data_IF_421996247236
#
_entry.id   IF_421996247236
#
_cell.length_a   1.000
_cell.length_b   1.000
_cell.length_c   1.000
_cell.angle_alpha   90.00
_cell.angle_beta   90.00
_cell.angle_gamma   90.00
#
_symmetry.space_group_name_H-M   'P 1'
#
loop_
_entity.id
_entity.type
_entity.pdbx_description
1 polymer ?
#
# COMPACT_ATOMS: atom_id res chain seq x y z
N UNK A 1 12.65 -18.60 -29.67
CA UNK A 1 11.14 -18.45 -28.94
C UNK A 1 11.79 -16.09 -28.63
N UNK A 2 10.80 -16.43 -29.65
CA UNK A 2 10.25 -14.36 -29.19
C UNK A 2 10.38 -13.40 -28.26
N UNK A 3 11.16 -12.72 -28.17
CA UNK A 3 11.25 -11.68 -26.84
C UNK A 3 9.81 -10.72 -26.88
N UNK A 4 9.29 -10.99 -27.71
CA UNK A 4 7.90 -10.40 -27.81
C UNK A 4 6.98 -11.09 -27.95
N UNK A 5 6.81 -12.64 -27.98
CA UNK A 5 5.64 -13.36 -27.48
C UNK A 5 4.99 -13.19 -26.62
N UNK A 6 3.32 -13.10 -27.09
CA UNK A 6 2.16 -12.90 -26.05
C UNK A 6 1.57 -13.99 -25.97
N UNK A 7 0.95 -13.95 -24.83
CA UNK A 7 0.35 -15.35 -24.11
C UNK A 7 -0.95 -15.15 -24.89
N UNK A 8 -1.33 -16.15 -25.40
CA UNK A 8 -2.63 -16.11 -26.39
C UNK A 8 -4.13 -16.40 -24.86
N UNK A 9 -4.65 -15.02 -24.75
CA UNK A 9 -5.48 -14.86 -24.29
C UNK A 9 -6.58 -16.10 -23.98
N UNK A 10 -6.99 -16.87 -24.59
CA UNK A 10 -7.34 -18.14 -24.51
C UNK A 10 -7.40 -19.25 -23.53
N UNK A 11 -5.79 -19.32 -23.35
CA UNK A 11 -5.00 -20.21 -22.38
C UNK A 11 -4.82 -19.59 -20.95
N UNK A 12 -4.79 -18.28 -21.13
CA UNK A 12 -5.12 -17.87 -19.65
C UNK A 12 -6.86 -17.50 -19.09
N UNK A 13 -7.27 -17.30 -20.02
CA UNK A 13 -8.92 -17.40 -19.69
C UNK A 13 -9.23 -19.05 -19.72
N UNK A 14 -8.57 -20.45 -19.41
CA UNK A 14 -8.86 -21.47 -19.90
C UNK A 14 -7.82 -21.64 -18.51
N UNK A 15 -6.92 -21.08 -18.22
CA UNK A 15 -6.17 -21.35 -16.70
C UNK A 15 -7.01 -20.78 -15.56
N UNK A 16 -7.48 -19.29 -15.93
CA UNK A 16 -8.91 -18.88 -15.01
C UNK A 16 -10.01 -20.10 -15.03
N UNK A 17 -10.30 -20.52 -15.78
CA UNK A 17 -11.48 -21.28 -15.62
C UNK A 17 -11.44 -22.88 -15.04
N UNK A 18 -10.25 -23.44 -15.10
CA UNK A 18 -9.67 -24.99 -15.11
C UNK A 18 -9.70 -24.82 -13.59
N UNK A 19 -9.54 -23.24 -12.58
CA UNK A 19 -9.64 -23.21 -11.15
C UNK A 19 -11.10 -24.33 -11.17
N UNK A 20 -11.85 -25.81 -10.92
CA UNK A 20 -12.46 -26.02 -10.72
C UNK A 20 -12.76 -26.63 -9.42
N UNK A 21 -11.54 -26.00 -8.66
CA UNK A 21 -10.95 -26.05 -6.94
C UNK A 21 -10.96 -24.72 -6.58
N UNK A 22 -11.83 -23.46 -7.37
CA UNK A 22 -11.83 -21.99 -7.24
C UNK A 22 -12.51 -21.32 -6.08
N UNK A 23 -11.80 -20.44 -5.60
CA UNK A 23 -12.47 -19.96 -4.05
C UNK A 23 -14.24 -19.26 -4.93
N UNK A 24 -15.22 -19.45 -4.02
CA UNK A 24 -16.33 -19.04 -4.30
C UNK A 24 -16.65 -17.86 -4.42
N UNK A 25 -16.97 -17.08 -5.15
CA UNK A 25 -17.44 -16.09 -5.81
C UNK A 25 -18.14 -14.91 -5.24
N UNK A 26 -17.74 -14.50 -3.74
CA UNK A 26 -18.48 -13.96 -2.63
C UNK A 26 -18.50 -13.00 -2.94
N UNK A 27 -17.69 -11.53 -3.45
CA UNK A 27 -17.32 -10.08 -3.59
C UNK A 27 -18.51 -9.80 -4.34
N UNK A 28 -19.18 -9.03 -4.41
CA UNK A 28 -19.89 -8.06 -5.07
C UNK A 28 -19.20 -6.71 -5.01
N UNK A 29 -19.54 -5.84 -6.11
CA UNK A 29 -19.24 -4.24 -6.53
C UNK A 29 -19.07 -3.60 -4.82
N UNK A 30 -20.03 -3.56 -4.27
CA UNK A 30 -19.33 -2.61 -2.78
C UNK A 30 -17.87 -3.29 -2.48
N UNK A 31 -18.33 -4.57 -2.14
CA UNK A 31 -16.96 -4.94 -1.33
C UNK A 31 -15.72 -4.88 -2.24
N UNK A 32 -15.82 -4.84 -3.67
CA UNK A 32 -14.79 -4.80 -4.58
C UNK A 32 -14.05 -3.32 -4.13
N UNK A 33 -15.08 -2.13 -3.99
CA UNK A 33 -14.70 -0.95 -3.58
C UNK A 33 -13.89 -0.50 -2.22
N UNK A 34 -14.35 -1.22 -1.30
CA UNK A 34 -14.16 -1.48 -0.06
C UNK A 34 -12.65 -1.79 0.02
N UNK A 35 -12.55 -2.97 -1.07
CA UNK A 35 -11.30 -3.41 -0.96
C UNK A 35 -9.80 -3.06 -1.63
N UNK A 36 -10.51 -1.79 -2.30
CA UNK A 36 -9.85 -0.73 -3.01
C UNK A 36 -9.03 0.29 -2.00
N UNK A 37 -10.35 1.14 -1.33
CA UNK A 37 -10.18 1.93 -0.41
C UNK A 37 -9.37 1.22 0.82
N UNK A 38 -9.61 0.10 1.00
CA UNK A 38 -8.58 -0.52 1.80
C UNK A 38 -7.28 -0.76 1.47
N UNK A 39 -6.96 -0.97 0.52
CA UNK A 39 -5.26 -0.73 -0.28
C UNK A 39 -4.88 0.28 -0.24
N UNK A 40 -5.28 1.55 -0.76
CA UNK A 40 -5.13 2.95 -1.03
C UNK A 40 -5.17 3.28 0.62
N UNK A 41 -5.70 3.44 1.16
CA UNK A 41 -5.35 3.97 2.61
C UNK A 41 -4.58 3.27 3.67
N UNK A 42 -3.76 3.85 3.91
CA UNK A 42 -2.33 3.26 4.64
C UNK A 42 -1.33 4.43 4.83
N UNK A 43 -0.21 3.66 5.40
CA UNK A 43 0.56 4.73 5.93
C UNK A 43 1.25 6.10 4.96
N UNK A 44 1.13 6.36 3.61
CA UNK A 44 1.26 7.31 3.22
C UNK A 44 0.47 8.15 3.44
N UNK A 45 -0.64 7.80 3.46
CA UNK A 45 -2.07 9.46 3.99
C UNK A 45 -1.49 9.77 5.54
N UNK A 46 -1.05 8.45 6.10
CA UNK A 46 -0.74 9.03 8.18
C UNK A 46 0.44 9.43 8.36
N UNK A 47 1.83 8.43 7.58
CA UNK A 47 2.85 9.40 8.14
C UNK A 47 3.48 10.83 6.52
N UNK A 48 3.68 10.24 5.67
CA UNK A 48 3.76 10.85 4.80
C UNK A 48 3.24 12.20 4.12
N UNK A 49 2.03 12.40 4.34
CA UNK A 49 1.26 13.86 4.53
C UNK A 49 2.19 14.59 4.79
N UNK A 50 2.28 14.77 6.31
CA UNK A 50 3.05 15.71 7.03
C UNK A 50 4.62 15.62 7.24
N UNK A 51 5.45 14.71 6.01
CA UNK A 51 6.60 15.24 5.52
C UNK A 51 6.29 15.99 4.41
N UNK A 52 5.73 15.83 3.60
CA UNK A 52 4.89 16.39 2.18
C UNK A 52 5.01 17.78 2.20
N UNK A 53 3.88 18.12 3.56
CA UNK A 53 3.69 19.36 3.86
C UNK A 53 5.22 20.42 4.29
N UNK A 54 5.45 19.52 5.20
CA UNK A 54 6.59 20.26 6.28
C UNK A 54 7.82 20.51 5.68
N UNK A 55 8.35 19.47 4.37
CA UNK A 55 9.34 19.66 3.92
C UNK A 55 9.69 20.08 2.48
N UNK A 56 8.95 19.88 1.78
CA UNK A 56 8.58 19.96 0.80
C UNK A 56 7.37 21.16 -0.14
N UNK A 57 6.05 21.07 0.10
CA UNK A 57 4.92 21.76 -0.55
C UNK A 57 4.19 22.69 0.66
N UNK A 58 4.94 22.53 1.46
CA UNK A 58 4.07 23.98 2.62
C UNK A 58 2.56 23.63 2.56
N UNK A 59 1.80 24.71 2.59
CA UNK A 59 0.85 24.75 2.54
C UNK A 59 0.20 24.21 1.16
N UNK A 60 0.82 24.77 -0.31
CA UNK A 60 0.21 23.94 -1.85
C UNK A 60 0.08 22.20 -1.48
N UNK A 61 0.54 21.87 -0.31
CA UNK A 61 0.77 20.35 -0.69
C UNK A 61 -0.73 19.65 -0.95
N UNK A 62 -1.88 20.06 -0.90
CA UNK A 62 -3.37 20.15 -1.29
C UNK A 62 -3.23 20.50 -3.19
N UNK A 63 -2.58 20.98 -3.41
CA UNK A 63 -2.27 21.01 -5.24
C UNK A 63 -1.93 19.82 -5.27
N UNK A 64 -0.31 19.41 -4.91
CA UNK A 64 0.38 18.62 -5.34
C UNK A 64 -0.59 17.29 -5.39
N UNK A 65 -1.40 17.33 -4.15
CA UNK A 65 -2.26 15.88 -4.40
C UNK A 65 -3.26 15.97 -5.10
N UNK A 66 -3.75 17.46 -5.68
CA UNK A 66 -4.68 17.13 -6.89
C UNK A 66 -3.88 16.92 -8.26
N UNK A 67 -2.84 17.09 -8.43
CA UNK A 67 -2.19 16.93 -9.84
C UNK A 67 -1.83 15.30 -9.72
N UNK A 68 -1.05 14.67 -8.68
CA UNK A 68 -1.17 13.55 -8.35
C UNK A 68 -2.60 12.61 -8.19
N UNK A 69 -3.79 13.15 -7.27
CA UNK A 69 -5.13 12.68 -8.27
C UNK A 69 -5.31 12.53 -9.55
N UNK A 70 -5.44 13.34 -9.95
CA UNK A 70 -5.60 13.32 -11.90
C UNK A 70 -4.74 12.20 -12.30
N UNK A 71 -3.79 12.21 -12.37
CA UNK A 71 -2.42 11.40 -13.15
C UNK A 71 -2.95 9.63 -12.71
N UNK A 72 -3.37 9.49 -11.15
CA UNK A 72 -4.04 8.31 -10.93
C UNK A 72 -5.08 8.01 -11.58
N UNK A 73 -6.37 8.64 -11.76
CA UNK A 73 -7.34 8.71 -12.23
C UNK A 73 -7.43 8.11 -13.74
N UNK A 74 -6.67 8.75 -14.36
CA UNK A 74 -5.97 8.34 -15.87
C UNK A 74 -5.47 6.64 -15.75
N UNK A 75 -4.65 6.58 -15.39
CA UNK A 75 -3.88 5.45 -15.15
C UNK A 75 -4.83 4.28 -14.26
N UNK A 76 -5.99 4.78 -13.09
CA UNK A 76 -7.18 4.34 -12.95
C UNK A 76 -8.22 3.38 -13.86
N UNK A 77 -8.38 4.42 -15.21
CA UNK A 77 -9.40 4.47 -15.93
C UNK A 77 -8.82 3.13 -16.66
N UNK A 78 -7.71 3.48 -17.15
CA UNK A 78 -6.73 2.35 -17.82
C UNK A 78 -7.01 1.10 -17.21
N UNK A 79 -6.57 0.76 -15.84
CA UNK A 79 -7.11 -0.37 -15.39
C UNK A 79 -8.20 -0.80 -15.21
N UNK A 80 -9.24 0.10 -15.27
CA UNK A 80 -10.92 -0.54 -15.25
C UNK A 80 -10.82 -1.27 -16.64
N UNK A 81 -10.63 -0.65 -17.68
CA UNK A 81 -10.36 -1.11 -19.27
C UNK A 81 -9.88 -2.49 -19.13
N UNK A 82 -9.05 -2.52 -18.86
CA UNK A 82 -7.99 -4.14 -18.68
C UNK A 82 -8.92 -5.00 -17.86
N UNK A 83 -9.08 -4.79 -16.31
CA UNK A 83 -10.01 -5.60 -15.85
C UNK A 83 -11.37 -5.78 -16.37
N UNK A 84 -11.96 -4.88 -17.13
CA UNK A 84 -13.09 -5.80 -18.01
C UNK A 84 -12.95 -6.59 -18.79
N UNK A 85 -11.40 -6.05 -19.77
CA UNK A 85 -11.46 -6.99 -21.03
C UNK A 85 -10.91 -8.80 -20.39
N UNK A 86 -10.27 -8.68 -19.53
CA UNK A 86 -9.48 -9.80 -19.13
C UNK A 86 -10.08 -10.00 -17.77
N UNK A 87 -10.76 -10.87 -17.46
CA UNK A 87 -11.39 -11.05 -16.23
C UNK A 87 -10.74 -12.05 -15.47
N UNK A 88 -9.24 -11.99 -15.11
CA UNK A 88 -8.57 -12.90 -14.52
C UNK A 88 -8.42 -12.36 -13.24
N UNK A 89 -7.98 -13.33 -12.31
CA UNK A 89 -6.69 -12.63 -11.26
C UNK A 89 -5.38 -12.24 -11.63
N UNK A 90 -5.43 -11.01 -12.02
CA UNK A 90 -3.96 -10.63 -12.31
C UNK A 90 -3.74 -8.61 -12.27
N UNK A 91 -2.72 -8.36 -12.73
CA UNK A 91 -2.35 -7.12 -11.99
C UNK A 91 -1.81 -6.57 -13.73
N UNK A 92 -0.68 -5.45 -13.80
CA UNK A 92 0.19 -5.19 -14.90
C UNK A 92 0.85 -5.92 -15.89
N UNK A 93 1.74 -6.86 -14.84
CA UNK A 93 2.25 -8.14 -14.74
C UNK A 93 1.67 -8.65 -16.40
N UNK A 94 -0.13 -9.38 -15.94
CA UNK A 94 -0.36 -10.11 -16.77
C UNK A 94 -1.16 -9.36 -17.38
N UNK A 95 -1.24 -8.28 -17.84
CA UNK A 95 -1.97 -7.11 -18.83
C UNK A 95 -0.77 -7.00 -19.99
N UNK A 96 0.13 -6.76 -19.36
CA UNK A 96 1.89 -6.07 -20.21
C UNK A 96 1.81 -7.66 -20.90
N UNK A 97 1.52 -9.01 -20.45
CA UNK A 97 2.02 -10.09 -21.14
C UNK A 97 0.89 -10.37 -22.40
N UNK A 98 -0.24 -10.42 -21.64
CA UNK A 98 -1.00 -9.92 -23.64
C UNK A 98 -1.10 -8.92 -24.37
N UNK A 99 -0.82 -7.70 -23.75
CA UNK A 99 -0.67 -6.65 -24.70
C UNK A 99 0.86 -6.64 -25.45
N UNK A 100 2.12 -6.47 -24.62
CA UNK A 100 3.41 -6.18 -25.21
C UNK A 100 4.29 -7.25 -25.40
N UNK A 101 3.95 -8.61 -25.06
CA UNK A 101 4.92 -9.97 -24.72
C UNK A 101 5.55 -9.41 -23.69
N UNK A 102 6.59 -11.14 -23.82
CA UNK A 102 7.16 -11.47 -22.64
C UNK A 102 8.09 -10.95 -22.14
N UNK A 103 8.79 -9.89 -22.78
CA UNK A 103 10.02 -9.11 -22.45
C UNK A 103 9.49 -8.01 -21.34
N UNK A 104 8.79 -7.33 -21.92
CA UNK A 104 7.68 -6.03 -21.31
C UNK A 104 7.13 -6.77 -19.85
N UNK A 105 6.69 -7.54 -20.50
CA UNK A 105 6.06 -8.47 -19.35
C UNK A 105 7.15 -8.91 -17.34
N UNK A 106 8.04 -9.25 -18.07
CA UNK A 106 8.86 -9.69 -17.37
C UNK A 106 9.85 -8.48 -16.62
N UNK A 107 10.37 -7.36 -17.35
CA UNK A 107 10.21 -5.94 -16.74
C UNK A 107 9.72 -5.46 -15.36
N UNK A 108 8.04 -5.37 -15.98
CA UNK A 108 7.26 -5.11 -15.59
C UNK A 108 6.80 -5.94 -13.82
N UNK A 109 6.94 -7.28 -14.04
CA UNK A 109 6.84 -8.02 -13.03
C UNK A 109 8.18 -8.19 -12.24
N UNK A 110 9.18 -7.52 -12.27
CA UNK A 110 10.62 -7.81 -11.78
C UNK A 110 10.26 -5.82 -11.05
N UNK A 111 9.82 -5.32 -11.54
CA UNK A 111 9.49 -3.94 -11.23
C UNK A 111 8.27 -3.82 -9.98
N UNK A 112 7.45 -4.70 -10.05
CA UNK A 112 6.00 -4.98 -9.05
C UNK A 112 6.74 -5.54 -8.16
N UNK A 113 7.96 -7.10 -8.10
CA UNK A 113 8.05 -7.57 -7.20
C UNK A 113 8.98 -6.98 -6.31
N UNK A 114 9.72 -5.90 -6.73
CA UNK A 114 10.45 -5.01 -5.76
C UNK A 114 9.68 -3.84 -5.27
N UNK A 115 8.70 -3.13 -6.25
CA UNK A 115 7.97 -2.16 -5.27
C UNK A 115 6.88 -2.35 -4.33
N UNK A 116 6.19 -3.87 -4.28
CA UNK A 116 5.46 -4.53 -3.09
C UNK A 116 6.58 -4.93 -2.18
N UNK A 117 7.72 -5.38 -2.28
CA UNK A 117 8.51 -5.51 -1.22
C UNK A 117 8.96 -4.35 -0.29
N UNK A 118 9.25 -3.04 -1.61
CA UNK A 118 9.44 -2.01 -0.53
C UNK A 118 7.67 -1.21 -0.05
N UNK A 119 7.31 -1.44 -0.66
CA UNK A 119 5.80 -0.98 -0.01
C UNK A 119 5.62 -1.76 1.26
N UNK A 120 5.53 -2.71 1.26
CA UNK A 120 5.91 -3.53 2.76
C UNK A 120 6.61 -3.55 3.60
N UNK A 121 7.89 -3.14 3.68
CA UNK A 121 8.71 -2.58 4.24
C UNK A 121 8.51 -1.44 5.18
N UNK A 122 7.76 -0.24 3.75
CA UNK A 122 7.34 1.26 4.21
C UNK A 122 6.68 0.91 5.13
N UNK A 123 5.25 0.47 4.87
CA UNK A 123 4.22 0.15 5.94
C UNK A 123 4.78 -0.34 6.95
N UNK A 124 5.36 -1.53 6.85
CA UNK A 124 5.79 -1.82 8.41
C UNK A 124 6.83 -0.81 9.39
N UNK A 125 7.67 0.26 8.94
CA UNK A 125 7.86 1.21 9.70
C UNK A 125 7.09 2.23 9.98
N UNK A 126 6.16 2.72 8.92
CA UNK A 126 5.42 3.29 9.60
C UNK A 126 4.14 3.18 10.67
N UNK A 127 4.19 1.78 10.88
CA UNK A 127 3.20 0.44 11.89
C UNK A 127 4.71 0.65 13.27
N UNK A 128 5.15 0.74 12.86
CA UNK A 128 6.31 0.64 14.10
C UNK A 128 6.49 2.23 14.70
N UNK A 129 6.39 3.29 14.07
CA UNK A 129 6.65 4.65 14.56
C UNK A 129 5.14 5.06 15.22
N UNK A 130 4.06 4.07 14.76
CA UNK A 130 2.70 4.43 15.31
C UNK A 130 2.98 4.08 16.68
N UNK A 131 3.23 2.55 16.96
CA UNK A 131 3.56 1.72 17.88
C UNK A 131 4.67 2.31 18.88
N UNK A 132 5.44 2.95 18.64
CA UNK A 132 5.90 3.53 20.07
C UNK A 132 5.42 4.61 20.20
N UNK A 133 5.19 5.72 19.23
CA UNK A 133 3.94 6.72 19.60
C UNK A 133 2.56 6.20 21.10
N UNK A 134 2.37 5.31 20.22
CA UNK A 134 1.25 4.66 21.13
C UNK A 134 1.58 4.72 22.65
N UNK A 135 2.85 3.63 22.61
CA UNK A 135 4.03 3.20 23.73
C UNK A 135 4.43 4.70 24.50
N UNK A 136 4.11 5.88 24.39
CA UNK A 136 4.49 6.86 25.00
C UNK A 136 6.30 7.09 24.62
N UNK A 137 6.43 6.56 23.45
CA UNK A 137 7.91 6.11 23.13
C UNK A 137 8.75 5.33 24.11
N UNK A 138 8.44 4.85 25.11
CA UNK A 138 9.36 3.33 25.51
C UNK A 138 9.94 2.63 25.23
N UNK A 139 10.08 2.10 23.51
CA UNK A 139 10.95 2.15 22.47
C UNK A 139 11.99 2.68 22.15
N UNK A 140 13.17 2.12 22.83
CA UNK A 140 14.33 2.88 22.32
C UNK A 140 14.71 3.38 21.09
N UNK A 141 15.44 4.57 20.64
CA UNK A 141 15.82 4.73 19.48
C UNK A 141 16.51 3.65 18.50
N UNK A 142 17.45 3.23 19.03
CA UNK A 142 18.39 2.30 18.61
C UNK A 142 17.38 1.01 18.33
N UNK A 143 16.36 0.64 18.93
CA UNK A 143 15.38 -0.31 18.25
C UNK A 143 14.44 -0.28 17.43
N UNK A 144 14.72 0.99 17.20
CA UNK A 144 12.90 1.57 16.50
C UNK A 144 13.65 2.67 14.82
N UNK A 145 14.96 2.45 14.75
CA UNK A 145 15.45 3.26 13.41
C UNK A 145 16.78 2.59 12.88
N UNK A 146 16.85 2.47 11.74
CA UNK A 146 17.75 2.11 10.98
C UNK A 146 19.05 2.41 11.18
N UNK A 147 20.04 1.47 10.81
CA UNK A 147 21.68 2.03 11.32
C UNK A 147 22.31 2.88 10.71
N UNK A 148 21.43 3.96 9.31
CA UNK A 148 21.52 4.73 8.67
C UNK A 148 21.18 6.11 9.07
N UNK A 149 20.50 6.04 10.61
CA UNK A 149 19.72 7.07 11.23
C UNK A 149 19.97 7.28 12.19
N UNK A 150 20.43 8.60 12.63
CA UNK A 150 20.65 9.16 14.27
C UNK A 150 19.93 10.51 14.11
N UNK A 151 20.03 10.66 15.84
CA UNK A 151 19.79 11.81 16.84
C UNK A 151 20.03 12.22 17.34
N UNK A 152 20.45 13.31 17.37
CA UNK A 152 21.70 13.99 18.62
C UNK A 152 20.27 15.01 19.71
N UNK A 153 20.43 13.88 20.58
CA UNK A 153 19.64 14.74 21.65
C UNK A 153 19.70 16.32 22.42
N UNK A 154 18.99 16.98 23.14
CA UNK A 154 18.95 17.83 23.78
C UNK A 154 20.34 17.64 24.72
N UNK A 155 20.69 16.82 24.86
CA UNK A 155 21.91 16.85 25.94
C UNK A 155 23.35 16.67 25.16
N UNK A 156 22.84 16.71 24.36
CA UNK A 156 24.26 16.29 22.88
C UNK A 156 24.51 15.22 22.65
N UNK A 157 23.66 14.11 23.30
CA UNK A 157 24.29 12.44 23.17
C UNK A 157 23.63 11.95 22.21
N UNK A 158 24.52 11.17 21.16
CA UNK A 158 24.13 10.68 19.42
C UNK A 158 23.68 9.51 19.71
N UNK A 159 22.03 9.22 19.53
CA UNK A 159 21.99 8.02 18.96
C UNK A 159 21.65 7.42 17.94
N UNK A 160 22.02 5.86 17.45
CA UNK A 160 22.14 5.45 16.31
C UNK A 160 21.29 4.55 16.50
N UNK A 161 20.20 4.40 15.07
CA UNK A 161 19.67 3.13 14.74
C UNK A 161 20.37 1.85 15.14
N UNK A 162 19.58 0.60 14.87
CA UNK A 162 21.02 -0.38 14.99
C UNK A 162 19.58 -1.39 14.22
N UNK A 163 18.47 -1.12 14.71
CA UNK A 163 17.25 -2.24 13.51
C UNK A 163 15.72 -1.63 14.06
N UNK A 164 15.09 -1.28 12.79
CA UNK A 164 13.58 -1.22 13.06
C UNK A 164 12.67 -2.75 14.04
N UNK A 165 13.32 -3.07 15.10
CA UNK A 165 12.82 -4.25 15.71
C UNK A 165 11.00 -4.26 15.41
N UNK A 166 10.37 -3.10 16.02
CA UNK A 166 8.54 -3.78 16.20
C UNK A 166 8.31 -3.82 14.31
N UNK A 167 9.22 -3.09 13.29
CA UNK A 167 9.10 -2.93 12.13
C UNK A 167 9.03 -4.56 11.29
N UNK A 168 9.98 -4.94 12.13
CA UNK A 168 10.24 -6.55 11.35
C UNK A 168 9.53 -7.70 12.34
N UNK A 169 8.79 -7.06 13.30
CA UNK A 169 8.35 -8.38 14.47
C UNK A 169 6.36 -8.11 13.85
N UNK A 170 6.40 -6.92 13.29
CA UNK A 170 5.26 -7.16 12.49
C UNK A 170 5.44 -7.86 11.37
N UNK A 171 6.25 -7.50 10.66
CA UNK A 171 6.17 -8.14 9.22
C UNK A 171 6.37 -9.56 8.94
N UNK A 172 7.24 -9.99 10.00
CA UNK A 172 7.02 -11.31 10.20
C UNK A 172 6.10 -12.09 11.02
N UNK A 173 5.08 -11.50 11.42
CA UNK A 173 4.00 -11.89 12.10
C UNK A 173 2.62 -12.14 11.05
N UNK A 174 2.29 -10.98 10.08
CA UNK A 174 1.50 -11.14 8.78
C UNK A 174 2.41 -12.06 7.94
N UNK A 175 3.83 -12.56 8.06
CA UNK A 175 3.97 -13.64 6.96
C UNK A 175 3.67 -14.89 7.76
N UNK A 176 3.59 -14.82 8.65
CA UNK A 176 3.61 -16.53 9.58
C UNK A 176 1.91 -16.33 9.13
N UNK A 177 1.56 -15.42 9.34
CA UNK A 177 -0.33 -15.34 9.65
C UNK A 177 -0.79 -15.61 7.59
N UNK A 178 0.27 -15.10 6.41
CA UNK A 178 -0.40 -15.33 5.44
C UNK A 178 0.20 -16.71 5.15
N UNK A 179 1.36 -17.58 5.80
CA UNK A 179 1.69 -18.82 5.66
C UNK A 179 0.80 -19.72 5.68
N UNK A 180 0.00 -19.66 7.13
CA UNK A 180 -1.06 -20.21 7.38
C UNK A 180 -2.34 -20.43 6.46
N UNK A 181 -2.25 -19.50 6.05
CA UNK A 181 -3.39 -19.60 5.02
C UNK A 181 -4.65 -18.66 5.32
N UNK A 182 -4.87 -17.33 5.09
CA UNK A 182 -5.93 -16.27 5.62
C UNK A 182 -7.27 -16.80 4.19
N UNK A 183 -7.97 -17.54 5.02
CA UNK A 183 -9.37 -17.38 4.53
C UNK A 183 -10.02 -15.95 4.98
N UNK A 184 -9.44 -14.60 4.81
CA UNK A 184 -10.20 -13.45 4.82
C UNK A 184 -11.83 -13.78 4.76
N UNK A 185 -12.63 -13.14 5.29
CA UNK A 185 -13.78 -13.09 5.88
C UNK A 185 -14.37 -11.96 5.15
N UNK A 186 -14.95 -11.10 3.84
CA UNK A 186 -14.87 -10.22 3.13
C UNK A 186 -15.61 -9.03 3.99
N UNK A 187 -16.52 -9.93 5.58
CA UNK A 187 -16.93 -8.74 6.37
C UNK A 187 -15.91 -7.89 7.74
N UNK A 188 -14.42 -8.69 7.77
CA UNK A 188 -13.98 -8.65 8.33
C UNK A 188 -12.87 -7.28 7.24
N UNK A 189 -12.28 -7.53 6.51
CA UNK A 189 -11.80 -6.64 5.54
C UNK A 189 -12.64 -5.45 5.55
N UNK A 190 -14.27 -5.08 5.02
CA UNK A 190 -15.00 -4.05 5.57
C UNK A 190 -14.53 -3.55 6.71
N UNK A 191 -14.93 -4.48 7.90
CA UNK A 191 -15.03 -3.35 9.35
C UNK A 191 -13.65 -2.79 9.15
N UNK A 192 -12.49 -3.03 8.97
CA UNK A 192 -11.21 -2.37 8.57
C UNK A 192 -11.16 -1.18 7.60
N UNK A 193 -11.75 -1.14 6.85
CA UNK A 193 -11.87 -0.64 5.78
C UNK A 193 -12.63 0.81 6.63
N UNK A 194 -13.67 0.61 6.90
CA UNK A 194 -14.69 1.43 7.45
C UNK A 194 -14.39 2.09 8.96
N UNK A 195 -13.33 1.14 9.54
CA UNK A 195 -12.64 2.02 10.90
C UNK A 195 -11.34 3.04 10.41
N UNK A 196 -10.77 2.59 9.39
CA UNK A 196 -9.75 3.57 8.50
C UNK A 196 -10.79 4.36 8.06
N UNK A 197 -11.48 4.68 7.55
CA UNK A 197 -12.38 5.55 6.91
C UNK A 197 -13.02 6.61 8.34
N UNK A 198 -13.86 6.09 9.01
CA UNK A 198 -14.04 6.47 10.29
C UNK A 198 -13.26 7.70 10.83
N UNK A 199 -11.65 7.14 11.22
CA UNK A 199 -10.58 7.66 11.96
C UNK A 199 -10.44 8.92 11.08
N UNK A 200 -10.57 8.93 9.28
CA UNK A 200 -10.13 10.07 8.91
C UNK A 200 -10.96 10.77 8.90
N UNK A 201 -12.29 10.59 8.99
CA UNK A 201 -13.42 11.69 8.99
C UNK A 201 -14.01 12.38 9.99
N UNK A 202 -13.56 11.74 11.21
CA UNK A 202 -13.17 12.56 12.80
C UNK A 202 -12.12 12.97 12.34
N UNK A 203 -10.65 12.69 12.42
CA UNK A 203 -9.66 13.90 12.37
C UNK A 203 -10.53 15.33 11.25
N UNK A 204 -10.86 14.88 10.07
CA UNK A 204 -11.36 16.01 9.54
C UNK A 204 -12.18 16.99 10.48
N UNK A 205 -13.16 16.29 11.19
CA UNK A 205 -14.35 16.54 11.64
C UNK A 205 -13.63 17.93 12.93
N UNK A 206 -13.02 17.05 13.72
CA UNK A 206 -12.30 17.78 14.70
C UNK A 206 -11.06 18.70 14.99
N UNK A 207 -10.33 18.19 13.33
CA UNK A 207 -9.46 19.11 13.09
C UNK A 207 -9.76 21.10 12.37
N UNK A 208 -10.97 20.27 12.22
CA UNK A 208 -11.27 21.54 11.32
C UNK A 208 -11.28 22.80 12.41
N UNK A 209 -12.10 22.37 13.61
CA UNK A 209 -11.70 23.71 14.46
C UNK A 209 -10.59 24.23 15.03
N UNK A 210 -9.69 23.71 14.79
CA UNK A 210 -8.35 24.28 15.15
C UNK A 210 -7.53 24.55 13.80
N UNK A 211 -8.24 24.54 12.55
CA UNK A 211 -7.74 25.67 11.32
C UNK A 211 -7.54 26.87 11.54
N UNK A 212 -6.09 27.54 11.40
CA UNK A 212 -5.85 29.17 11.03
C UNK A 212 -5.12 29.51 10.02
N UNK A 213 -6.01 30.23 9.64
CA UNK A 213 -5.56 30.13 7.70
C UNK A 213 -4.14 30.93 7.81
N UNK A 214 -3.82 31.96 8.97
CA UNK A 214 -2.27 32.20 8.84
C UNK A 214 -1.55 30.95 8.66
N UNK A 215 -1.42 30.05 8.65
CA UNK A 215 -0.74 28.69 8.64
C UNK A 215 -0.46 28.35 7.45
#
# INVERSE_FOLDING_TARGET
MSLFAKKPLDQILAQAADSEKGLKRTLGAGNLVALGIGAIIGAGLFVRTAAAAGQAAGPAVTLSFIIAAIGCAFAGLCYAEFASMIPIAGSAYAYSYVTMGELIAWIIGWALIMEYALGAATVAIAWSEYLNKLLGGAIPYEWCHSPFESYTDSAGVLHQGIMNAPALVILLALTLLLIKGTQESAIVNAIIVFIKVAIVILFIAIGWQYIRPEN
#
